data_IF_357726739753
#
_entry.id   IF_357726739753
#
_cell.length_a   1.000
_cell.length_b   1.000
_cell.length_c   1.000
_cell.angle_alpha   90.00
_cell.angle_beta   90.00
_cell.angle_gamma   90.00
#
_symmetry.space_group_name_H-M   'P 1'
#
loop_
_entity.id
_entity.type
_entity.pdbx_description
1 polymer ?
#
# COMPACT_ATOMS: atom_id res chain seq x y z
N UNK A 1 10.63 3.79 -16.85
CA UNK A 1 10.16 2.58 -16.14
C UNK A 1 10.19 3.52 -14.69
N UNK A 2 10.57 4.66 -14.53
CA UNK A 2 10.87 5.13 -13.21
C UNK A 2 9.38 5.66 -12.74
N UNK A 3 8.50 6.56 -14.12
CA UNK A 3 7.30 7.13 -14.22
C UNK A 3 6.18 6.19 -13.39
N UNK A 4 6.33 4.94 -14.33
CA UNK A 4 5.17 3.78 -13.70
C UNK A 4 5.74 3.96 -12.28
N UNK A 5 6.71 3.71 -11.39
CA UNK A 5 6.73 3.51 -10.29
C UNK A 5 6.43 4.61 -9.21
N UNK A 6 6.73 6.02 -9.80
CA UNK A 6 6.42 6.99 -9.11
C UNK A 6 4.99 7.08 -9.14
N UNK A 7 4.39 6.75 -9.85
CA UNK A 7 2.44 6.56 -10.38
C UNK A 7 2.11 5.57 -9.16
N UNK A 8 2.97 4.05 -9.39
CA UNK A 8 2.36 3.27 -8.30
C UNK A 8 2.40 3.76 -6.98
N UNK A 9 3.52 4.19 -6.49
CA UNK A 9 4.01 4.80 -5.24
C UNK A 9 3.10 5.81 -4.88
N UNK A 10 2.33 6.86 -5.89
CA UNK A 10 2.16 7.97 -5.17
C UNK A 10 0.41 7.61 -4.90
N UNK A 11 0.01 6.48 -5.43
CA UNK A 11 -1.69 5.91 -5.38
C UNK A 11 -1.61 5.04 -4.03
N UNK A 12 -0.63 4.84 -3.30
CA UNK A 12 -0.26 3.94 -2.11
C UNK A 12 -0.11 4.99 -1.32
N UNK A 13 0.30 6.04 -1.69
CA UNK A 13 0.50 7.08 -0.85
C UNK A 13 -0.75 7.70 -0.16
N UNK A 14 -1.43 7.98 -1.24
CA UNK A 14 -2.79 8.63 -1.33
C UNK A 14 -3.75 7.61 -0.79
N UNK A 15 -3.49 7.01 -0.77
CA UNK A 15 -4.40 5.48 0.04
C UNK A 15 -3.95 5.17 1.34
N UNK A 16 -2.68 5.54 1.78
CA UNK A 16 -2.46 5.28 3.48
C UNK A 16 -3.29 7.04 3.70
N UNK A 17 -2.86 7.90 2.86
CA UNK A 17 -3.47 9.30 3.42
C UNK A 17 -4.75 9.47 3.87
N UNK A 18 -5.43 8.65 3.28
CA UNK A 18 -7.03 8.80 2.92
C UNK A 18 -7.13 8.07 4.49
N UNK A 19 -6.69 6.77 4.78
CA UNK A 19 -6.63 6.29 6.03
C UNK A 19 -6.90 6.58 7.28
N UNK A 20 -5.61 7.63 7.01
CA UNK A 20 -4.61 8.64 8.31
C UNK A 20 -5.96 10.02 8.47
N UNK A 21 -6.37 10.46 7.00
CA UNK A 21 -7.23 11.30 7.34
C UNK A 21 -9.01 11.41 8.21
N UNK A 22 -9.54 9.89 7.51
CA UNK A 22 -10.35 9.16 8.67
C UNK A 22 -10.51 8.86 9.91
N UNK A 23 -9.29 8.78 10.19
CA UNK A 23 -9.20 8.95 11.22
C UNK A 23 -8.25 10.27 12.56
N UNK A 24 -8.81 11.05 11.85
CA UNK A 24 -8.16 12.42 12.15
C UNK A 24 -6.64 12.32 12.40
N UNK A 25 -6.09 12.15 11.62
CA UNK A 25 -4.20 11.96 11.80
C UNK A 25 -3.91 12.73 10.61
N UNK A 26 -3.12 13.42 10.75
CA UNK A 26 -1.76 14.14 9.83
C UNK A 26 -0.43 13.85 10.05
N UNK A 27 0.19 13.24 9.09
CA UNK A 27 1.46 13.18 8.87
C UNK A 27 1.97 12.21 8.04
N UNK A 28 3.56 12.82 8.55
CA UNK A 28 3.94 12.82 7.16
C UNK A 28 4.67 11.26 6.74
N UNK A 29 4.44 11.06 5.43
CA UNK A 29 4.19 9.38 5.43
C UNK A 29 5.74 9.22 4.32
N UNK A 30 6.73 8.41 4.74
CA UNK A 30 8.07 8.69 4.13
C UNK A 30 7.85 7.43 3.76
N UNK A 31 8.20 6.84 2.47
CA UNK A 31 8.23 5.12 1.89
C UNK A 31 8.88 4.52 3.12
N UNK A 32 10.03 4.52 3.53
CA UNK A 32 10.41 4.06 4.27
C UNK A 32 9.73 3.93 5.39
N UNK A 33 9.03 4.30 6.15
CA UNK A 33 8.50 4.62 7.20
C UNK A 33 7.22 3.48 7.55
N UNK A 34 7.26 2.95 8.69
CA UNK A 34 6.38 2.14 9.22
C UNK A 34 5.28 2.11 9.58
N UNK A 35 4.13 1.83 8.66
CA UNK A 35 2.78 2.10 8.87
C UNK A 35 1.81 2.41 10.11
N UNK A 36 2.77 1.34 10.86
CA UNK A 36 2.59 1.61 11.89
C UNK A 36 2.89 2.66 13.38
N UNK A 37 3.96 3.20 12.96
CA UNK A 37 4.70 4.61 13.28
C UNK A 37 3.82 5.55 12.96
N UNK A 38 3.01 5.53 12.04
CA UNK A 38 2.16 6.89 11.46
C UNK A 38 0.95 6.91 11.97
N UNK A 39 0.67 5.69 12.46
CA UNK A 39 -0.54 5.67 13.48
C UNK A 39 -1.85 5.07 13.04
N UNK A 40 -1.19 3.62 12.03
CA UNK A 40 -2.42 2.87 11.73
C UNK A 40 -2.34 1.74 12.14
N UNK A 41 -3.65 1.12 12.43
CA UNK A 41 -4.36 0.29 13.30
C UNK A 41 -4.39 -1.05 12.58
N UNK A 42 -4.59 -1.86 13.05
CA UNK A 42 -4.83 -3.41 12.58
C UNK A 42 -5.58 -2.60 11.57
N UNK A 43 -7.18 -2.70 12.26
CA UNK A 43 -8.07 -2.24 11.30
C UNK A 43 -7.74 -1.88 10.15
N UNK A 44 -7.11 -0.37 10.10
CA UNK A 44 -6.61 0.54 9.44
C UNK A 44 -5.89 -0.19 8.20
N UNK A 45 -4.97 -1.46 8.41
CA UNK A 45 -4.57 -2.62 7.76
C UNK A 45 -5.20 -3.13 6.67
N UNK A 46 -6.61 -3.99 7.47
CA UNK A 46 -7.32 -4.07 6.56
C UNK A 46 -7.89 -3.22 5.52
N UNK A 47 -8.07 -2.35 5.62
CA UNK A 47 -8.78 -1.06 5.00
C UNK A 47 -7.34 -0.75 4.19
N UNK A 48 -6.66 -0.55 4.37
CA UNK A 48 -5.32 -0.26 3.33
C UNK A 48 -5.36 -1.68 2.36
N UNK A 49 -5.72 -2.70 2.57
CA UNK A 49 -5.39 -3.76 1.99
C UNK A 49 -6.57 -4.05 0.84
N UNK A 50 -8.21 -3.84 1.10
CA UNK A 50 -9.56 -3.57 0.36
C UNK A 50 -8.91 -2.38 -0.48
N UNK A 51 -8.63 -1.35 0.30
CA UNK A 51 -8.16 -0.22 -0.81
C UNK A 51 -7.13 -0.35 -2.10
N UNK A 52 -6.12 -1.21 -1.98
CA UNK A 52 -4.91 -1.50 -2.46
C UNK A 52 -5.78 -2.30 -3.80
N UNK A 53 -6.32 -3.07 -3.51
CA UNK A 53 -7.49 -4.63 -4.48
C UNK A 53 -8.05 -3.66 -5.20
N UNK A 54 -8.75 -2.29 -4.67
CA UNK A 54 -9.95 -1.59 -5.84
C UNK A 54 -9.04 -0.89 -5.99
N UNK A 55 -7.83 0.00 -5.49
CA UNK A 55 -7.14 1.04 -6.73
C UNK A 55 -6.62 0.30 -8.16
N UNK A 56 -5.99 -0.71 -7.93
CA UNK A 56 -5.25 -1.54 -9.06
C UNK A 56 -5.93 -2.94 -9.60
N UNK A 57 -7.50 -2.90 -8.79
CA UNK A 57 -8.36 -4.41 -9.52
C UNK A 57 -7.42 -5.25 -9.97
N UNK A 58 -6.95 -5.73 -8.33
CA UNK A 58 -6.57 -7.01 -8.44
C UNK A 58 -6.75 -7.81 -7.64
N UNK A 59 -6.66 -9.14 -6.82
CA UNK A 59 -6.79 -9.45 -5.68
C UNK A 59 -5.40 -10.00 -5.03
N UNK A 60 -5.14 -9.53 -4.24
CA UNK A 60 -3.55 -9.91 -3.22
C UNK A 60 -4.19 -11.20 -2.47
N UNK A 61 -2.87 -12.04 -2.79
CA UNK A 61 -2.81 -13.61 -3.11
C UNK A 61 -3.08 -13.86 -1.44
N UNK A 62 -3.23 -14.58 -0.59
CA UNK A 62 -3.21 -14.59 0.73
C UNK A 62 -1.61 -14.99 1.39
N UNK A 63 -0.66 -15.56 0.65
CA UNK A 63 0.55 -15.72 0.64
C UNK A 63 1.21 -14.34 1.03
N UNK A 64 0.54 -12.99 0.34
CA UNK A 64 1.42 -11.79 0.55
C UNK A 64 1.12 -11.31 1.14
N UNK A 65 -0.34 -11.24 2.24
CA UNK A 65 -0.99 -10.56 2.96
C UNK A 65 -0.18 -10.64 4.15
N UNK A 66 1.51 -10.28 4.69
CA UNK A 66 2.18 -10.16 5.58
C UNK A 66 2.62 -9.32 6.20
N UNK A 67 2.92 -9.35 7.39
CA UNK A 67 3.35 -7.98 8.15
C UNK A 67 4.36 -7.43 7.37
N UNK A 68 5.37 -7.98 6.93
CA UNK A 68 6.54 -7.32 6.20
C UNK A 68 5.95 -6.89 4.62
N UNK A 69 5.11 -6.81 4.04
CA UNK A 69 4.92 -6.72 2.78
C UNK A 69 4.05 -5.50 3.31
N UNK A 70 3.04 -4.93 4.32
CA UNK A 70 2.64 -4.33 4.81
C UNK A 70 2.88 -3.24 6.16
N UNK A 71 4.31 -3.23 5.55
CA UNK A 71 4.92 -2.45 6.45
C UNK A 71 5.33 -1.13 6.64
N UNK A 72 5.33 -1.14 5.18
CA UNK A 72 5.74 0.53 4.48
C UNK A 72 5.13 0.53 3.31
N UNK A 73 5.59 1.69 2.84
CA UNK A 73 4.88 2.17 1.38
C UNK A 73 5.89 1.42 0.33
N UNK A 74 7.15 1.10 0.70
CA UNK A 74 8.02 0.95 -0.13
C UNK A 74 7.74 -0.63 0.02
N UNK A 75 7.37 -1.62 1.14
CA UNK A 75 7.13 -2.69 0.97
C UNK A 75 6.10 -3.04 -0.18
N UNK A 76 4.82 -2.04 0.46
CA UNK A 76 3.82 -2.26 -0.65
C UNK A 76 3.77 -1.81 -1.84
N UNK A 77 4.22 -1.15 -1.91
CA UNK A 77 4.88 -0.55 -4.09
C UNK A 77 5.55 -1.90 -4.48
N UNK A 78 6.39 -2.10 -3.87
CA UNK A 78 7.66 -3.82 -4.39
C UNK A 78 6.11 -4.96 -4.56
N UNK A 79 5.23 -5.10 -3.59
CA UNK A 79 4.65 -6.71 -3.71
C UNK A 79 3.46 -5.97 -4.33
N UNK A 80 2.41 -4.82 -4.52
CA UNK A 80 1.96 -4.56 -5.73
C UNK A 80 2.18 -4.12 -7.17
N UNK A 81 3.57 -4.09 -7.44
CA UNK A 81 4.26 -4.14 -8.50
C UNK A 81 4.78 -5.25 -8.92
N UNK A 82 5.45 -6.73 -8.13
CA UNK A 82 5.26 -7.69 -8.26
C UNK A 82 3.68 -8.60 -9.09
N UNK A 83 2.93 -8.44 -8.31
CA UNK A 83 1.81 -8.85 -8.57
C UNK A 83 1.16 -8.57 -9.86
N UNK A 84 0.99 -6.91 -10.07
CA UNK A 84 1.27 -6.53 -11.74
C UNK A 84 1.57 -7.01 -12.46
N UNK A 85 2.88 -7.16 -11.96
CA UNK A 85 3.59 -7.95 -13.38
C UNK A 85 3.44 -9.31 -13.42
N UNK A 86 2.80 -10.06 -12.94
CA UNK A 86 2.59 -11.69 -12.89
C UNK A 86 1.13 -11.58 -13.65
N UNK A 87 0.27 -10.55 -13.30
CA UNK A 87 -0.79 -10.74 -14.08
C UNK A 87 -0.57 -10.21 -15.53
N UNK A 88 0.27 -9.54 -15.68
CA UNK A 88 0.12 -8.72 -16.64
C UNK A 88 0.72 -9.88 -17.82
N UNK A 89 1.85 -10.75 -17.36
CA UNK A 89 2.97 -12.13 -17.45
C UNK A 89 1.99 -13.14 -17.88
N UNK A 90 0.44 -13.61 -17.49
CA UNK A 90 -0.19 -14.41 -17.48
C UNK A 90 -1.16 -14.13 -18.38
#
# INVERSE_FOLDING_TARGET
>A
MQAFDTELRNRIIKLVKGILAQNSLSAEVTPQAKLVDVGLTSMDMVNLMLGVEAEFDFTIPQSEITPENFQSIETLERMVATQLQSAAAA
#
